data_IF_493505089168
#
_entry.id   IF_493505089168
#
_cell.length_a   1.000
_cell.length_b   1.000
_cell.length_c   1.000
_cell.angle_alpha   90.00
_cell.angle_beta   90.00
_cell.angle_gamma   90.00
#
_symmetry.space_group_name_H-M   'P 1'
#
loop_
_entity.id
_entity.type
_entity.pdbx_description
1 polymer ?
#
# COMPACT_ATOMS: atom_id res chain seq x y z
N UNK A 1 54.43 9.11 21.98
CA UNK A 1 53.72 8.47 20.99
C UNK A 1 53.22 7.24 20.79
N UNK A 2 51.38 7.53 20.51
CA UNK A 2 50.83 5.74 20.41
C UNK A 2 49.87 5.73 19.60
N UNK A 3 50.76 5.47 18.72
CA UNK A 3 49.50 5.35 17.51
C UNK A 3 48.86 4.11 17.62
N UNK A 4 47.41 5.19 17.52
CA UNK A 4 46.28 4.18 16.86
C UNK A 4 46.23 3.89 15.28
N UNK A 5 45.83 2.53 15.77
CA UNK A 5 45.80 2.16 14.27
C UNK A 5 43.86 2.10 13.97
N UNK A 6 43.72 3.20 13.34
CA UNK A 6 42.86 3.26 12.65
C UNK A 6 42.03 1.96 11.34
N UNK A 7 41.31 0.92 11.46
CA UNK A 7 40.70 0.20 10.88
C UNK A 7 39.21 0.95 10.10
N UNK A 8 39.56 1.23 9.46
CA UNK A 8 37.90 1.22 8.75
C UNK A 8 37.11 0.04 8.33
N UNK A 9 36.27 -0.67 9.05
CA UNK A 9 35.56 -1.57 8.98
C UNK A 9 34.18 -0.87 8.28
N UNK A 10 34.53 -0.77 6.66
CA UNK A 10 33.52 -0.31 5.80
C UNK A 10 33.57 -1.64 5.28
N UNK A 11 31.82 -1.71 5.65
CA UNK A 11 31.24 -3.00 5.31
C UNK A 11 30.50 -2.38 3.94
N UNK A 12 31.70 -2.61 3.25
CA UNK A 12 31.04 -3.19 1.77
C UNK A 12 30.11 -3.85 1.78
N UNK A 13 28.65 -3.13 1.20
CA UNK A 13 27.70 -3.41 0.42
C UNK A 13 27.68 -3.80 -0.76
N UNK A 14 28.37 -5.04 -0.99
CA UNK A 14 28.90 -5.83 -2.85
C UNK A 14 27.33 -5.86 -2.86
N UNK A 15 26.48 -4.69 -3.51
CA UNK A 15 25.50 -5.81 -4.43
C UNK A 15 26.43 -6.27 -5.56
N UNK A 16 26.56 -7.74 -5.28
CA UNK A 16 27.32 -8.80 -6.21
C UNK A 16 26.49 -8.31 -7.43
N UNK A 17 27.36 -8.85 -8.33
CA UNK A 17 26.81 -8.57 -9.93
C UNK A 17 26.16 -9.72 -10.29
N UNK A 18 24.91 -10.57 -9.96
CA UNK A 18 24.30 -11.20 -10.37
C UNK A 18 23.57 -10.43 -11.76
N UNK A 19 23.33 -10.92 -12.53
CA UNK A 19 22.78 -10.39 -13.51
C UNK A 19 21.48 -10.00 -13.90
N UNK A 20 20.99 -9.11 -13.55
CA UNK A 20 19.67 -8.28 -13.07
C UNK A 20 18.94 -7.98 -14.81
N UNK A 21 18.95 -8.73 -15.43
CA UNK A 21 18.41 -8.65 -17.11
C UNK A 21 17.62 -7.25 -16.81
N UNK A 22 17.39 -6.74 -18.01
CA UNK A 22 16.94 -5.67 -18.38
C UNK A 22 15.63 -5.54 -18.90
N UNK A 23 14.73 -5.25 -18.11
CA UNK A 23 13.65 -4.67 -17.86
C UNK A 23 12.25 -4.78 -16.70
N UNK A 24 12.42 -3.84 -15.76
CA UNK A 24 11.68 -3.14 -14.94
C UNK A 24 11.27 -4.14 -13.69
N UNK A 25 11.68 -3.03 -12.35
CA UNK A 25 10.85 -3.78 -11.08
C UNK A 25 9.43 -3.31 -11.13
N UNK A 26 8.56 -3.70 -10.33
CA UNK A 26 7.66 -3.40 -9.90
C UNK A 26 7.84 -2.92 -7.98
N UNK A 27 7.23 -1.46 -7.73
CA UNK A 27 7.57 -1.34 -6.11
C UNK A 27 5.90 -1.44 -5.39
N UNK A 28 5.62 -1.92 -4.43
CA UNK A 28 4.72 -2.29 -3.56
C UNK A 28 5.32 -1.39 -2.40
N UNK A 29 4.42 0.16 -2.18
CA UNK A 29 5.34 1.26 -1.66
C UNK A 29 3.93 0.88 -0.46
N UNK A 30 4.11 0.69 1.05
CA UNK A 30 3.94 1.07 2.01
C UNK A 30 4.14 2.78 2.71
N UNK A 31 2.86 3.22 2.48
CA UNK A 31 3.11 4.77 3.40
C UNK A 31 3.03 4.59 5.17
N UNK A 32 4.29 4.50 5.56
CA UNK A 32 4.06 4.50 7.23
C UNK A 32 3.00 5.65 8.42
N UNK A 33 2.62 6.49 7.49
CA UNK A 33 1.59 6.95 8.34
C UNK A 33 0.06 6.63 8.30
N UNK A 34 -0.05 5.50 7.54
CA UNK A 34 -1.54 4.77 7.44
C UNK A 34 -1.32 3.41 7.26
N UNK A 35 -0.21 2.58 6.83
CA UNK A 35 -0.23 1.06 7.10
C UNK A 35 -1.35 0.48 5.61
N UNK A 36 -1.68 1.22 4.92
CA UNK A 36 -3.23 0.75 4.54
C UNK A 36 -3.28 0.72 2.96
N UNK A 37 -2.64 1.85 2.64
CA UNK A 37 -2.32 1.52 0.85
C UNK A 37 -1.51 0.96 0.64
N UNK A 38 -1.88 0.42 -0.66
CA UNK A 38 -0.62 0.02 -1.42
C UNK A 38 -0.75 0.59 -2.51
N UNK A 39 0.53 1.26 -2.76
CA UNK A 39 0.95 1.99 -3.90
C UNK A 39 2.27 1.23 -4.87
N UNK A 40 1.85 1.15 -6.65
CA UNK A 40 2.42 0.40 -7.24
C UNK A 40 3.23 1.64 -8.00
N UNK A 41 4.63 1.03 -8.61
CA UNK A 41 5.18 1.66 -9.05
C UNK A 41 5.58 1.45 -10.40
N UNK A 42 5.76 1.75 -11.69
CA UNK A 42 6.48 0.48 -12.83
C UNK A 42 7.51 1.62 -13.73
N UNK A 43 9.00 0.76 -13.37
CA UNK A 43 10.57 1.70 -13.35
C UNK A 43 11.17 0.70 -14.01
N UNK A 44 11.34 1.43 -15.20
CA UNK A 44 12.96 0.57 -16.50
C UNK A 44 14.24 1.12 -15.79
N UNK A 45 14.78 -0.08 -16.06
CA UNK A 45 16.11 0.29 -15.42
C UNK A 45 17.12 0.50 -16.57
N UNK A 46 17.40 1.63 -17.01
CA UNK A 46 18.25 2.15 -18.22
C UNK A 46 19.75 1.62 -18.24
N UNK A 47 21.07 1.88 -19.00
CA UNK A 47 22.04 1.11 -19.30
C UNK A 47 22.80 1.63 -18.34
N UNK A 48 22.63 2.85 -17.86
CA UNK A 48 23.63 4.12 -16.92
C UNK A 48 23.35 3.27 -15.48
N UNK A 49 22.63 2.41 -15.09
CA UNK A 49 21.77 2.02 -13.88
C UNK A 49 20.44 2.91 -13.10
N UNK A 50 20.38 3.73 -14.20
CA UNK A 50 19.73 4.61 -13.73
C UNK A 50 17.95 4.37 -13.79
N UNK A 51 16.88 4.82 -13.32
CA UNK A 51 15.69 4.32 -13.41
C UNK A 51 14.50 5.40 -13.45
N UNK A 52 13.93 4.91 -14.76
CA UNK A 52 12.84 5.49 -15.73
C UNK A 52 11.56 5.11 -15.18
N UNK A 53 10.77 5.87 -14.88
CA UNK A 53 9.30 6.06 -14.64
C UNK A 53 8.89 5.61 -15.54
N UNK A 54 7.81 4.52 -15.74
CA UNK A 54 7.26 4.44 -16.89
C UNK A 54 6.10 4.78 -17.03
N UNK A 55 5.40 4.04 -16.00
CA UNK A 55 3.97 4.73 -15.46
C UNK A 55 4.02 5.36 -13.97
N UNK A 56 2.77 5.95 -14.35
CA UNK A 56 2.97 7.03 -12.68
C UNK A 56 2.03 5.61 -11.92
N UNK A 57 2.55 6.26 -10.48
CA UNK A 57 2.19 5.85 -9.48
C UNK A 57 0.76 5.78 -8.80
N UNK A 58 0.18 4.57 -8.89
CA UNK A 58 -1.47 4.40 -8.82
C UNK A 58 -1.27 3.64 -7.41
N UNK A 59 -2.26 4.08 -6.07
CA UNK A 59 -2.73 3.56 -5.17
C UNK A 59 -3.98 3.12 -4.57
N UNK A 60 -4.25 2.55 -3.72
CA UNK A 60 -5.19 1.74 -3.52
C UNK A 60 -5.39 1.39 -2.04
N UNK A 61 -6.76 1.52 -1.14
CA UNK A 61 -6.63 0.96 -0.19
C UNK A 61 -6.74 -0.72 0.12
N UNK A 62 -5.73 -0.91 -0.48
CA UNK A 62 -5.56 -2.98 -0.28
C UNK A 62 -4.47 -3.19 0.33
N UNK A 63 -4.11 -2.24 1.39
CA UNK A 63 -2.89 -2.62 2.30
C UNK A 63 -3.46 -3.40 3.35
N UNK A 64 -2.40 -3.30 4.56
CA UNK A 64 -2.81 -4.29 5.37
C UNK A 64 -3.47 -3.87 6.32
N UNK A 65 -4.13 -2.51 6.77
CA UNK A 65 -5.17 -2.26 7.70
C UNK A 65 -6.77 -2.39 6.87
N UNK A 66 -6.67 -2.75 6.03
CA UNK A 66 -8.11 -3.17 5.12
C UNK A 66 -8.25 -4.99 5.55
N UNK A 67 -7.27 -5.40 6.08
CA UNK A 67 -7.30 -6.91 6.66
C UNK A 67 -7.63 -6.73 7.95
N UNK A 68 -7.01 -5.47 8.83
CA UNK A 68 -7.27 -5.35 10.20
C UNK A 68 -9.15 -4.89 10.46
N UNK A 69 -9.05 -4.08 9.09
CA UNK A 69 -10.39 -3.60 9.06
C UNK A 69 -11.68 -4.72 9.09
N UNK A 70 -11.26 -5.66 8.36
CA UNK A 70 -12.06 -7.02 8.02
C UNK A 70 -11.84 -7.48 9.40
N UNK A 71 -10.81 -7.83 10.63
CA UNK A 71 -10.88 -8.39 11.19
C UNK A 71 -11.76 -7.87 12.54
N UNK A 72 -11.54 -6.68 12.31
CA UNK A 72 -12.77 -5.68 13.37
C UNK A 72 -13.84 -5.95 12.76
N UNK A 73 -14.08 -6.04 11.63
CA UNK A 73 -15.92 -6.30 11.34
C UNK A 73 -16.09 -7.76 11.70
N UNK A 74 -15.48 -8.95 11.77
CA UNK A 74 -15.74 -9.85 12.01
C UNK A 74 -15.82 -10.00 13.32
N UNK A 75 -15.35 -9.63 14.39
CA UNK A 75 -15.18 -9.56 15.51
C UNK A 75 -16.47 -8.82 16.17
N UNK A 76 -16.61 -7.71 15.84
CA UNK A 76 -18.11 -7.28 15.78
C UNK A 76 -19.40 -8.03 15.06
N UNK A 77 -19.59 -8.94 14.33
CA UNK A 77 -20.56 -9.90 13.76
C UNK A 77 -20.55 -10.78 14.59
N UNK A 78 -19.36 -11.36 15.36
CA UNK A 78 -19.40 -12.34 16.87
C UNK A 78 -20.39 -11.36 17.66
N UNK A 79 -19.64 -10.30 18.50
CA UNK A 79 -20.16 -9.65 19.73
C UNK A 79 -21.02 -8.78 19.94
N UNK A 80 -21.36 -8.26 18.48
CA UNK A 80 -21.74 -7.32 18.74
C UNK A 80 -21.11 -6.00 18.08
N UNK A 81 -21.36 -4.79 17.77
CA UNK A 81 -20.50 -3.67 17.11
C UNK A 81 -20.53 -2.59 18.43
N UNK A 82 -21.59 -2.45 19.65
CA UNK A 82 -21.83 -2.10 20.82
C UNK A 82 -20.28 -2.74 22.08
N UNK A 83 -20.35 -3.88 22.01
CA UNK A 83 -19.34 -4.56 22.42
C UNK A 83 -17.45 -4.06 22.12
N UNK A 84 -17.47 -4.17 20.68
CA UNK A 84 -15.91 -3.68 20.09
C UNK A 84 -15.85 -1.78 20.48
N UNK A 85 -16.81 -0.99 20.29
CA UNK A 85 -16.90 0.09 20.64
C UNK A 85 -16.58 0.42 22.53
N UNK A 86 -17.36 -0.13 23.34
CA UNK A 86 -17.01 -0.20 24.32
C UNK A 86 -16.07 -0.71 24.80
N UNK A 87 -15.06 -1.97 24.43
CA UNK A 87 -13.83 -1.70 24.59
C UNK A 87 -12.66 -1.34 23.85
N UNK A 88 -13.15 -0.32 22.72
CA UNK A 88 -12.49 0.92 22.27
C UNK A 88 -12.47 2.01 23.10
N UNK A 89 -13.93 2.38 23.48
CA UNK A 89 -14.33 3.72 24.58
C UNK A 89 -13.40 3.60 25.72
N UNK A 90 -13.85 2.73 26.68
CA UNK A 90 -13.73 2.19 28.39
C UNK A 90 -12.61 1.57 28.73
N UNK A 91 -11.94 0.71 27.43
CA UNK A 91 -10.78 -0.41 27.44
C UNK A 91 -9.97 -0.20 25.93
N UNK A 92 -9.76 0.94 25.91
CA UNK A 92 -8.88 1.56 24.91
C UNK A 92 -7.36 0.31 25.19
N UNK A 93 -6.22 0.30 26.22
CA UNK A 93 -5.68 -0.31 26.04
C UNK A 93 -5.87 -2.33 25.63
N UNK A 94 -6.84 -2.65 26.02
CA UNK A 94 -6.97 -3.60 25.97
C UNK A 94 -7.63 -3.94 24.40
N UNK A 95 -8.41 -3.11 23.81
CA UNK A 95 -8.73 -3.20 22.90
C UNK A 95 -7.25 -2.87 21.43
N UNK A 96 -5.94 -2.25 21.99
CA UNK A 96 -4.80 -2.00 21.58
C UNK A 96 -3.50 -3.51 21.49
N UNK A 97 -4.52 -3.64 22.69
CA UNK A 97 -3.57 -5.13 22.72
C UNK A 97 -4.26 -6.44 21.55
N UNK A 98 -5.71 -6.37 21.66
CA UNK A 98 -6.14 -7.20 20.48
C UNK A 98 -5.34 -6.89 18.90
N UNK A 99 -5.25 -5.72 19.08
CA UNK A 99 -4.87 -5.61 17.56
C UNK A 99 -3.41 -5.85 17.61
N UNK A 100 -2.84 -5.79 18.36
CA UNK A 100 -1.41 -6.33 18.42
C UNK A 100 -1.42 -7.46 18.07
N UNK A 101 -1.96 -8.32 19.21
CA UNK A 101 -2.43 -9.68 18.86
C UNK A 101 -2.44 -10.39 17.39
N UNK A 102 -3.65 -9.54 17.09
CA UNK A 102 -3.89 -10.01 15.14
C UNK A 102 -3.06 -9.24 14.59
N UNK A 103 -1.86 -8.54 14.59
CA UNK A 103 -0.89 -7.94 13.90
C UNK A 103 -0.22 -8.80 13.79
N UNK A 104 0.32 -9.75 14.58
CA UNK A 104 1.16 -10.32 15.08
C UNK A 104 0.87 -12.08 14.39
N UNK A 105 -0.28 -12.00 14.47
CA UNK A 105 -1.19 -13.48 13.45
C UNK A 105 -1.05 -13.04 12.02
N UNK A 106 -1.67 -12.39 11.79
CA UNK A 106 -1.43 -11.33 10.07
C UNK A 106 -0.13 -11.61 9.67
N UNK A 107 0.86 -11.26 10.37
CA UNK A 107 2.00 -11.33 9.76
C UNK A 107 2.76 -13.02 9.67
N UNK A 108 2.67 -13.65 10.79
CA UNK A 108 2.89 -14.60 10.58
C UNK A 108 2.77 -15.79 9.97
N UNK A 109 0.88 -15.75 9.83
CA UNK A 109 0.38 -17.07 8.53
C UNK A 109 1.05 -17.38 7.67
N UNK A 110 0.87 -18.64 7.33
CA UNK A 110 1.62 -19.45 6.45
C UNK A 110 0.23 -20.15 5.78
N UNK A 111 0.42 -20.09 3.87
CA UNK A 111 -0.85 -20.70 3.21
C UNK A 111 -0.82 -21.65 3.65
N UNK A 112 -0.12 -23.19 3.94
CA UNK A 112 -0.16 -24.17 4.02
C UNK A 112 -0.28 -24.72 5.64
N UNK A 113 -0.41 -23.63 6.01
CA UNK A 113 -1.34 -24.15 7.82
C UNK A 113 -2.55 -24.66 7.93
N UNK A 114 -2.64 -25.97 8.93
CA UNK A 114 -4.04 -26.74 8.53
C UNK A 114 -4.52 -26.64 9.94
N UNK A 115 -5.78 -26.58 9.84
CA UNK A 115 -6.64 -26.74 11.73
C UNK A 115 -6.89 -25.28 12.11
N UNK A 116 -6.48 -24.81 12.85
CA UNK A 116 -7.25 -23.82 14.14
C UNK A 116 -5.79 -22.85 14.45
N UNK A 117 -6.21 -21.24 14.15
CA UNK A 117 -4.79 -20.21 14.30
C UNK A 117 -5.24 -19.64 15.90
N UNK A 118 -4.45 -20.06 16.95
CA UNK A 118 -5.06 -19.50 17.97
C UNK A 118 -4.31 -17.93 18.23
N UNK A 119 -5.36 -17.12 18.90
CA UNK A 119 -4.96 -16.08 19.59
C UNK A 119 -5.48 -15.59 20.97
N UNK A 120 -4.38 -14.85 21.61
CA UNK A 120 -4.70 -14.14 22.69
C UNK A 120 -5.54 -13.29 22.68
N UNK A 121 -6.88 -12.91 23.61
CA UNK A 121 -7.53 -11.94 23.84
C UNK A 121 -7.61 -11.46 25.36
N UNK A 122 -7.85 -9.76 25.20
CA UNK A 122 -7.65 -9.62 26.87
C UNK A 122 -9.70 -9.79 27.57
N UNK A 123 -8.60 -10.11 28.83
CA UNK A 123 -9.88 -10.56 29.48
C UNK A 123 -11.04 -9.33 29.92
N UNK A 124 -10.71 -7.97 29.68
CA UNK A 124 -11.78 -7.22 29.87
C UNK A 124 -12.94 -7.46 28.20
N UNK A 125 -12.44 -8.12 26.94
CA UNK A 125 -13.69 -8.57 26.48
C UNK A 125 -14.75 -9.44 26.85
N UNK A 126 -14.32 -10.25 27.86
CA UNK A 126 -15.26 -11.24 28.64
C UNK A 126 -16.40 -10.35 29.51
N UNK A 127 -15.21 -9.41 30.20
CA UNK A 127 -15.62 -8.57 30.76
C UNK A 127 -17.17 -7.57 30.27
N UNK A 128 -16.67 -6.81 28.89
CA UNK A 128 -17.48 -6.18 28.60
C UNK A 128 -18.88 -6.84 28.12
N UNK A 129 -18.10 -8.31 27.52
CA UNK A 129 -19.57 -9.09 27.30
C UNK A 129 -20.88 -9.25 28.21
N UNK A 130 -20.44 -9.36 29.82
CA UNK A 130 -21.03 -9.63 30.55
C UNK A 130 -21.72 -8.31 31.24
N UNK A 131 -21.14 -7.23 31.15
CA UNK A 131 -22.15 -5.97 31.49
C UNK A 131 -23.03 -5.99 30.79
N UNK A 132 -22.79 -6.25 29.15
CA UNK A 132 -23.46 -5.06 28.37
C UNK A 132 -24.62 -6.77 27.93
N UNK A 133 -24.33 -7.82 27.94
CA UNK A 133 -25.18 -8.33 27.21
C UNK A 133 -25.77 -9.56 28.40
N UNK A 134 -25.20 -9.78 29.67
CA UNK A 134 -25.67 -10.41 30.50
C UNK A 134 -24.85 -11.54 30.40
N UNK A 135 -23.72 -11.96 29.22
CA UNK A 135 -23.32 -13.01 28.97
C UNK A 135 -21.84 -12.88 28.84
N UNK A 136 -21.56 -14.30 29.04
CA UNK A 136 -19.77 -14.71 28.42
C UNK A 136 -19.50 -14.51 27.43
N UNK A 137 -18.39 -14.51 26.91
CA UNK A 137 -17.75 -14.02 25.36
C UNK A 137 -17.96 -15.97 25.08
N UNK A 138 -17.66 -16.80 25.80
CA UNK A 138 -18.20 -17.93 25.45
C UNK A 138 -19.20 -18.44 25.06
N UNK A 139 -20.33 -17.70 25.51
CA UNK A 139 -22.07 -17.77 24.94
C UNK A 139 -22.37 -17.05 24.01
N UNK A 140 -21.47 -16.06 23.81
CA UNK A 140 -21.84 -15.00 22.47
C UNK A 140 -21.07 -15.85 21.58
N UNK A 141 -19.92 -16.23 21.66
CA UNK A 141 -20.01 -16.95 20.03
C UNK A 141 -20.29 -18.06 19.78
N UNK A 142 -21.04 -18.96 20.53
CA UNK A 142 -21.58 -20.26 21.02
C UNK A 142 -22.94 -19.93 20.28
N UNK A 143 -23.55 -18.70 20.73
CA UNK A 143 -25.14 -18.18 19.73
C UNK A 143 -24.47 -17.55 18.27
N UNK A 144 -23.63 -17.28 18.15
CA UNK A 144 -23.13 -16.60 17.18
C UNK A 144 -23.12 -17.43 15.71
N UNK A 145 -23.23 -17.05 14.30
CA UNK A 145 -23.19 -17.72 12.98
C UNK A 145 -21.76 -18.63 12.53
N UNK A 146 -21.12 -18.17 13.76
CA UNK A 146 -19.89 -18.69 13.78
C UNK A 146 -19.20 -19.96 14.67
N UNK A 147 -20.24 -19.96 15.22
CA UNK A 147 -19.83 -21.40 16.76
C UNK A 147 -19.07 -22.35 15.77
N UNK A 148 -19.41 -22.28 14.93
CA UNK A 148 -18.67 -23.73 14.37
C UNK A 148 -17.44 -23.74 13.98
N UNK A 149 -16.87 -22.35 13.21
CA UNK A 149 -15.59 -21.97 12.77
C UNK A 149 -14.70 -20.78 13.96
N UNK A 150 -15.16 -20.93 14.81
CA UNK A 150 -14.76 -20.00 16.29
C UNK A 150 -15.18 -20.39 17.33
N UNK A 151 -14.21 -20.56 18.49
CA UNK A 151 -14.15 -21.37 20.07
C UNK A 151 -13.23 -20.53 20.83
N UNK A 152 -13.70 -20.69 22.19
CA UNK A 152 -12.78 -20.02 23.25
C UNK A 152 -12.11 -21.09 23.96
N UNK A 153 -11.08 -20.92 24.00
CA UNK A 153 -10.17 -22.25 25.09
C UNK A 153 -9.45 -20.92 25.73
N UNK A 154 -9.51 -21.01 27.28
CA UNK A 154 -8.76 -20.40 28.31
C UNK A 154 -8.69 -18.55 27.93
N UNK A 155 -8.05 -18.20 27.76
CA UNK A 155 -7.69 -16.66 27.15
C UNK A 155 -7.23 -16.41 25.85
N UNK A 156 -7.46 -17.57 25.38
CA UNK A 156 -7.32 -17.71 23.67
C UNK A 156 -8.55 -17.71 23.06
N UNK A 157 -8.72 -17.13 21.72
CA UNK A 157 -10.04 -17.42 20.47
C UNK A 157 -9.42 -18.04 19.62
N UNK A 158 -10.24 -19.41 18.83
CA UNK A 158 -9.48 -20.02 18.10
C UNK A 158 -10.31 -19.79 16.66
N UNK A 159 -9.78 -19.71 15.86
CA UNK A 159 -10.35 -19.44 14.49
C UNK A 159 -9.76 -20.53 13.41
N UNK A 160 -10.88 -21.52 12.95
CA UNK A 160 -10.50 -22.30 11.72
C UNK A 160 -10.12 -21.32 10.55
N UNK A 161 -8.71 -22.04 10.52
CA UNK A 161 -7.95 -21.68 9.33
C UNK A 161 -8.70 -20.96 7.50
N UNK A 162 -9.83 -21.47 7.47
CA UNK A 162 -10.56 -20.86 6.31
C UNK A 162 -10.84 -19.35 6.50
N UNK A 163 -11.77 -19.59 7.72
CA UNK A 163 -12.17 -18.47 8.27
C UNK A 163 -11.31 -16.93 8.59
N UNK A 164 -10.35 -17.68 9.39
CA UNK A 164 -9.15 -16.31 9.28
C UNK A 164 -8.45 -16.30 7.76
N UNK A 165 -8.16 -16.53 7.14
CA UNK A 165 -7.66 -16.39 5.57
C UNK A 165 -8.60 -15.65 4.41
N UNK A 166 -9.87 -15.83 5.53
CA UNK A 166 -10.95 -15.08 4.38
C UNK A 166 -11.00 -13.57 4.70
N UNK A 167 -10.42 -13.46 5.61
CA UNK A 167 -10.21 -12.10 5.62
C UNK A 167 -9.28 -11.46 5.04
N UNK A 168 -8.33 -11.74 4.40
CA UNK A 168 -7.39 -11.62 3.39
C UNK A 168 -8.13 -11.13 1.89
N UNK A 169 -8.85 -12.22 2.11
CA UNK A 169 -9.48 -12.33 0.31
C UNK A 169 -9.37 -10.89 -0.15
N UNK A 170 -10.69 -10.15 0.12
CA UNK A 170 -11.16 -8.93 -0.02
C UNK A 170 -9.93 -7.92 -0.79
N UNK A 171 -8.84 -8.33 0.46
CA UNK A 171 -7.04 -6.94 0.20
C UNK A 171 -6.63 -7.66 -1.15
N UNK A 172 -6.26 -8.93 -0.79
CA UNK A 172 -6.00 -9.79 -1.83
C UNK A 172 -6.40 -9.87 -3.51
N UNK A 173 -7.15 -9.72 -3.30
CA UNK A 173 -8.30 -9.93 -4.59
C UNK A 173 -8.40 -8.52 -5.27
N UNK A 174 -8.00 -7.21 -4.30
CA UNK A 174 -8.44 -5.42 -4.72
C UNK A 174 -6.61 -5.55 -5.09
N UNK A 175 -5.68 -5.82 -4.67
CA UNK A 175 -4.16 -5.51 -4.80
C UNK A 175 -4.06 -6.21 -5.73
N UNK A 176 -4.35 -7.57 -6.65
CA UNK A 176 -4.30 -8.48 -7.86
C UNK A 176 -5.04 -7.69 -8.68
N UNK A 177 -6.01 -7.42 -8.61
CA UNK A 177 -6.73 -6.79 -9.76
C UNK A 177 -6.12 -5.49 -10.33
N UNK A 178 -5.57 -4.69 -8.58
CA UNK A 178 -4.69 -3.00 -9.31
C UNK A 178 -3.57 -3.37 -10.10
N UNK A 179 -3.01 -4.41 -9.82
CA UNK A 179 -1.67 -5.19 -10.20
C UNK A 179 -2.10 -5.25 -12.37
N UNK A 180 -2.90 -6.22 -12.18
CA UNK A 180 -3.66 -6.64 -13.23
C UNK A 180 -4.01 -5.52 -14.59
N UNK A 181 -4.65 -4.19 -13.81
CA UNK A 181 -4.86 -3.12 -14.60
C UNK A 181 -3.46 -2.60 -15.36
N UNK A 182 -2.74 -2.41 -14.06
CA UNK A 182 -1.75 -1.55 -14.47
C UNK A 182 -0.97 -2.70 -15.66
N UNK A 183 -0.76 -3.43 -15.18
CA UNK A 183 0.30 -4.67 -16.28
C UNK A 183 -0.75 -4.83 -17.52
N UNK A 184 -1.59 -4.48 -18.00
CA UNK A 184 -2.20 -4.22 -19.28
C UNK A 184 -2.23 -3.26 -19.63
N UNK A 185 -1.49 -2.12 -19.19
CA UNK A 185 -1.45 -0.85 -20.06
C UNK A 185 -0.01 -1.18 -20.81
N UNK A 186 -0.09 -0.41 -21.98
CA UNK A 186 0.81 -0.78 -23.25
C UNK A 186 2.43 -0.47 -22.88
N UNK A 187 2.85 0.76 -22.09
CA UNK A 187 3.73 1.09 -21.59
C UNK A 187 4.94 -0.03 -20.86
N UNK A 188 3.54 -0.73 -19.87
CA UNK A 188 3.89 -2.04 -19.23
C UNK A 188 4.35 -3.17 -19.94
N UNK A 189 4.18 -3.46 -21.30
CA UNK A 189 5.01 -4.46 -21.86
C UNK A 189 6.32 -4.59 -21.78
N UNK A 190 6.41 -6.44 -21.75
CA UNK A 190 7.85 -6.86 -21.64
C UNK A 190 8.30 -6.24 -19.84
N UNK A 191 7.91 -6.43 -18.81
CA UNK A 191 7.90 -6.16 -17.72
C UNK A 191 8.40 -7.09 -17.23
N UNK A 192 9.35 -7.80 -16.37
CA UNK A 192 10.08 -9.42 -16.01
C UNK A 192 9.97 -9.44 -14.90
N UNK A 193 10.16 -8.70 -13.84
CA UNK A 193 10.32 -8.64 -12.19
C UNK A 193 9.25 -7.75 -11.77
N UNK A 194 8.72 -8.64 -10.51
CA UNK A 194 7.46 -8.23 -9.43
C UNK A 194 8.41 -7.99 -7.93
N UNK A 195 8.78 -6.38 -7.84
CA UNK A 195 9.27 -6.33 -6.48
C UNK A 195 8.54 -5.83 -4.92
N UNK A 196 8.32 -6.76 -4.14
CA UNK A 196 7.37 -6.95 -3.36
C UNK A 196 7.92 -5.74 -1.76
N UNK A 197 7.76 -4.96 -1.74
CA UNK A 197 7.98 -4.20 -0.99
C UNK A 197 7.10 -3.69 0.62
N UNK A 198 7.40 -2.88 1.46
CA UNK A 198 6.78 -2.75 2.42
C UNK A 198 6.01 -4.02 3.40
N UNK A 199 5.61 -3.55 4.89
CA UNK A 199 5.59 -4.60 5.96
C UNK A 199 4.38 -5.27 5.43
N UNK A 200 3.59 -5.34 4.57
CA UNK A 200 2.43 -6.21 4.13
C UNK A 200 3.05 -7.40 3.62
N UNK A 201 3.96 -6.66 2.56
CA UNK A 201 4.61 -7.83 2.01
C UNK A 201 5.79 -8.88 1.93
N UNK A 202 5.71 -9.00 3.56
CA UNK A 202 5.82 -10.14 4.43
C UNK A 202 5.08 -11.03 4.36
N UNK A 203 3.83 -10.56 4.49
CA UNK A 203 2.49 -12.25 4.25
C UNK A 203 3.03 -12.91 3.46
N UNK A 204 2.80 -14.23 3.94
CA UNK A 204 2.97 -15.15 2.97
C UNK A 204 1.89 -15.64 1.71
N UNK A 205 0.77 -15.03 2.33
CA UNK A 205 -0.51 -14.96 1.78
C UNK A 205 -0.39 -14.30 0.31
N UNK A 206 -0.19 -13.09 0.84
CA UNK A 206 -0.25 -11.75 -0.05
C UNK A 206 1.32 -12.45 -1.23
N UNK A 207 2.11 -13.15 -0.94
CA UNK A 207 3.42 -13.23 -1.49
C UNK A 207 3.07 -14.90 -2.31
N UNK A 208 2.33 -15.80 -1.77
CA UNK A 208 1.52 -16.56 -2.56
C UNK A 208 0.72 -16.08 -3.79
N UNK A 209 -0.46 -15.41 -3.33
CA UNK A 209 -1.32 -14.76 -4.43
C UNK A 209 -0.34 -14.17 -5.47
N UNK A 210 0.28 -13.60 -5.54
CA UNK A 210 1.23 -13.17 -6.48
C UNK A 210 2.03 -13.28 -7.36
N UNK A 211 2.57 -14.92 -6.33
CA UNK A 211 3.48 -15.57 -7.16
C UNK A 211 2.62 -16.06 -8.14
N UNK A 212 1.42 -17.24 -7.80
CA UNK A 212 0.54 -17.53 -8.54
C UNK A 212 -0.18 -16.92 -9.76
N UNK A 213 -0.44 -15.73 -9.39
CA UNK A 213 -1.43 -14.90 -10.70
C UNK A 213 -0.23 -14.57 -11.65
N UNK A 214 0.96 -14.65 -11.07
CA UNK A 214 1.97 -13.66 -12.25
C UNK A 214 3.23 -14.65 -12.41
N UNK A 215 2.79 -16.26 -12.99
CA UNK A 215 3.58 -17.28 -12.80
C UNK A 215 4.97 -16.74 -13.73
N UNK A 216 4.89 -16.39 -14.80
CA UNK A 216 5.46 -15.56 -15.75
C UNK A 216 6.75 -14.59 -15.04
N UNK A 217 6.39 -13.77 -14.17
CA UNK A 217 7.18 -12.99 -13.78
C UNK A 217 8.19 -13.45 -12.63
N UNK A 218 9.13 -12.92 -12.33
CA UNK A 218 10.17 -12.94 -11.36
C UNK A 218 9.70 -12.24 -10.26
N UNK A 219 8.93 -12.70 -9.08
CA UNK A 219 8.38 -12.12 -7.41
C UNK A 219 9.83 -12.08 -6.90
N UNK A 220 10.26 -10.94 -6.59
CA UNK A 220 11.36 -10.53 -5.34
C UNK A 220 10.85 -10.32 -4.47
N UNK A 221 10.78 -10.43 -3.32
CA UNK A 221 10.58 -10.20 -1.66
C UNK A 221 11.89 -10.00 -1.09
N UNK A 222 12.69 -8.90 -1.00
CA UNK A 222 13.76 -8.24 -0.08
C UNK A 222 13.56 -8.70 1.40
N UNK A 223 14.76 -9.16 2.49
CA UNK A 223 15.39 -9.68 2.75
C UNK A 223 13.99 -8.71 4.07
N UNK A 224 14.42 -7.57 4.49
CA UNK A 224 14.31 -6.47 4.44
C UNK A 224 12.57 -5.70 4.04
N UNK A 225 12.25 -6.17 3.69
CA UNK A 225 11.30 -5.65 2.91
C UNK A 225 10.23 -4.52 3.43
N UNK A 226 9.98 -4.37 4.46
CA UNK A 226 9.44 -3.39 5.52
C UNK A 226 10.60 -2.27 5.52
N UNK A 227 11.91 -2.41 5.68
CA UNK A 227 13.24 -1.10 5.84
C UNK A 227 13.34 -0.93 3.91
N UNK A 228 13.39 -1.67 2.77
CA UNK A 228 13.30 -1.42 1.78
C UNK A 228 13.38 -0.42 1.07
N UNK A 229 12.48 0.62 1.12
CA UNK A 229 11.06 1.59 1.23
C UNK A 229 12.21 3.09 1.72
N UNK A 230 12.80 2.81 3.05
CA UNK A 230 13.33 3.75 3.90
C UNK A 230 14.87 3.50 3.33
N UNK A 231 15.54 2.27 3.20
CA UNK A 231 16.54 2.44 2.65
C UNK A 231 16.85 3.20 1.48
N UNK A 232 15.77 2.80 0.63
CA UNK A 232 15.76 3.44 -1.08
C UNK A 232 15.74 4.93 -0.97
N UNK A 233 15.15 5.57 -0.20
CA UNK A 233 14.95 6.89 0.13
C UNK A 233 16.38 7.71 0.78
N UNK A 234 17.45 6.61 1.40
CA UNK A 234 18.25 7.44 1.94
C UNK A 234 19.33 7.41 0.68
N UNK A 235 19.13 6.18 -0.37
CA UNK A 235 19.98 6.04 -1.22
C UNK A 235 20.05 7.32 -2.02
N UNK A 236 18.63 7.42 -2.33
CA UNK A 236 18.04 8.76 -3.25
C UNK A 236 18.77 9.77 -2.91
N UNK A 237 18.52 10.45 -1.10
CA UNK A 237 19.08 11.55 -0.65
C UNK A 237 20.22 11.76 -1.06
N UNK A 238 21.18 10.47 -1.10
CA UNK A 238 22.89 10.91 -1.44
C UNK A 238 22.90 10.80 -2.87
N UNK A 239 22.13 9.94 -3.91
CA UNK A 239 22.33 10.45 -5.45
C UNK A 239 21.23 10.21 -6.12
N UNK A 240 20.29 11.75 -5.96
CA UNK A 240 18.91 12.20 -6.41
C UNK A 240 19.21 11.99 -7.81
N UNK A 241 20.22 11.99 -8.60
CA UNK A 241 20.32 11.93 -10.24
C UNK A 241 19.98 9.80 -10.65
N UNK A 242 19.59 9.37 -9.63
CA UNK A 242 19.85 7.67 -9.68
C UNK A 242 18.34 8.09 -10.63
N UNK A 243 17.41 8.94 -10.63
CA UNK A 243 15.47 9.02 -11.32
C UNK A 243 16.08 9.66 -12.61
N UNK A 244 16.30 8.87 -13.35
CA UNK A 244 16.21 9.86 -14.92
C UNK A 244 15.16 10.87 -15.35
N UNK A 245 13.53 9.92 -14.89
CA UNK A 245 12.88 10.27 -15.70
C UNK A 245 11.64 9.88 -14.34
N UNK A 246 10.49 11.18 -14.50
CA UNK A 246 9.55 10.74 -13.58
C UNK A 246 8.30 11.06 -14.63
N UNK A 247 7.03 10.34 -14.52
CA UNK A 247 5.72 10.45 -15.13
C UNK A 247 5.37 11.91 -14.23
N UNK A 248 4.24 12.62 -15.28
CA UNK A 248 3.49 14.07 -14.93
C UNK A 248 2.21 13.37 -13.84
N UNK A 249 1.61 13.49 -12.77
CA UNK A 249 0.97 13.12 -12.29
C UNK A 249 -0.37 13.55 -12.79
N UNK A 250 -0.95 14.81 -12.71
CA UNK A 250 -1.58 16.06 -13.40
C UNK A 250 -0.90 16.57 -14.37
N UNK A 251 -1.34 17.28 -14.76
CA UNK A 251 -1.59 18.37 -16.19
C UNK A 251 -1.38 19.48 -15.66
N UNK A 252 -0.47 20.35 -15.53
CA UNK A 252 -0.26 21.44 -15.13
C UNK A 252 0.18 22.83 -16.23
N UNK A 253 -0.63 23.89 -15.83
CA UNK A 253 -0.86 24.79 -16.39
C UNK A 253 -1.56 25.93 -16.01
N UNK A 254 -2.13 27.51 -16.56
CA UNK A 254 -1.89 28.36 -15.92
C UNK A 254 -3.47 28.28 -16.71
N UNK A 255 -4.45 29.55 -15.52
CA UNK A 255 -5.53 30.25 -16.61
C UNK A 255 -5.28 30.98 -17.17
N UNK A 256 -5.30 31.04 -18.70
CA UNK A 256 -5.63 31.83 -19.63
C UNK A 256 -6.55 32.88 -20.15
N UNK A 257 -6.76 33.73 -20.32
CA UNK A 257 -7.73 34.91 -21.07
C UNK A 257 -7.52 34.95 -22.41
N UNK A 258 -7.97 34.16 -23.35
CA UNK A 258 -8.17 34.79 -24.80
C UNK A 258 -9.18 35.39 -25.36
N UNK A 259 -8.94 36.26 -26.67
CA UNK A 259 -10.17 37.20 -27.83
C UNK A 259 -11.38 35.95 -27.52
N UNK A 260 -12.91 36.38 -27.41
CA UNK A 260 -13.90 35.05 -27.08
C UNK A 260 -14.15 35.22 -28.95
N UNK A 261 -14.24 33.73 -28.94
CA UNK A 261 -14.47 33.39 -30.36
C UNK A 261 -15.96 32.42 -30.22
N UNK A 262 -17.07 33.00 -30.59
CA UNK A 262 -18.08 32.36 -30.31
C UNK A 262 -19.00 31.00 -30.78
N UNK A 263 -17.82 30.68 -32.02
CA UNK A 263 -17.72 29.23 -32.73
C UNK A 263 -17.35 28.25 -31.66
N UNK A 264 -16.60 28.47 -30.94
CA UNK A 264 -15.42 27.41 -30.05
C UNK A 264 -15.97 27.68 -28.85
N UNK A 265 -16.22 29.15 -28.36
CA UNK A 265 -16.14 29.17 -26.67
C UNK A 265 -17.67 29.32 -26.25
N UNK A 266 -18.22 28.54 -25.28
CA UNK A 266 -19.08 29.01 -24.24
C UNK A 266 -19.58 30.28 -24.02
N UNK A 267 -20.61 30.55 -24.05
CA UNK A 267 -21.13 32.40 -24.02
C UNK A 267 -21.55 32.25 -22.13
N UNK A 268 -21.25 31.40 -21.43
CA UNK A 268 -21.40 31.45 -20.24
C UNK A 268 -19.58 31.64 -19.17
N UNK A 269 -19.07 31.74 -20.37
CA UNK A 269 -17.43 31.95 -19.87
C UNK A 269 -16.80 33.22 -21.10
N UNK A 270 -17.83 34.28 -21.35
CA UNK A 270 -17.55 35.78 -21.91
C UNK A 270 -17.59 36.37 -20.48
N UNK A 271 -15.75 37.41 -20.70
CA UNK A 271 -16.04 38.67 -20.02
C UNK A 271 -15.27 39.68 -21.11
N UNK A 272 -16.18 40.59 -20.71
CA UNK A 272 -15.86 42.06 -21.26
C UNK A 272 -14.93 42.66 -20.45
N UNK A 273 -13.57 42.51 -21.42
CA UNK A 273 -12.47 43.25 -20.20
C UNK A 273 -12.02 44.47 -21.37
N UNK A 274 -11.80 45.59 -20.72
CA UNK A 274 -11.32 46.74 -21.77
C UNK A 274 -12.18 46.93 -22.55
N UNK A 275 -13.23 46.69 -22.96
CA UNK A 275 -13.99 46.73 -24.03
C UNK A 275 -13.96 45.92 -25.18
N UNK A 276 -13.15 44.98 -24.86
CA UNK A 276 -13.05 43.74 -25.30
C UNK A 276 -13.65 42.50 -25.17
N UNK A 277 -14.55 41.36 -25.87
CA UNK A 277 -14.76 40.32 -25.36
C UNK A 277 -13.83 39.19 -25.55
N UNK A 278 -13.76 38.66 -24.24
CA UNK A 278 -12.66 37.49 -23.95
C UNK A 278 -13.39 36.38 -23.10
N UNK A 279 -12.51 35.48 -23.46
CA UNK A 279 -13.24 33.97 -22.80
C UNK A 279 -12.18 33.61 -21.84
N UNK A 280 -13.16 33.17 -20.74
CA UNK A 280 -12.14 33.57 -19.58
C UNK A 280 -11.98 31.71 -18.83
N UNK A 281 -11.15 31.96 -17.90
CA UNK A 281 -11.02 29.82 -17.56
C UNK A 281 -10.13 29.03 -18.51
N UNK A 282 -10.20 29.19 -19.39
CA UNK A 282 -9.42 28.81 -20.18
C UNK A 282 -8.21 27.99 -19.54
N UNK A 283 -7.88 27.20 -19.98
CA UNK A 283 -7.06 25.93 -18.98
C UNK A 283 -5.35 25.87 -20.31
N UNK A 284 -4.66 26.47 -20.27
CA UNK A 284 -3.18 26.58 -21.00
C UNK A 284 -2.22 25.82 -20.38
N UNK A 285 -2.72 24.24 -20.81
CA UNK A 285 -1.53 23.20 -20.43
C UNK A 285 -0.09 23.00 -21.06
N UNK A 286 1.29 23.16 -19.93
CA UNK A 286 2.93 23.34 -20.60
C UNK A 286 3.38 22.28 -20.18
N UNK A 287 2.35 21.18 -19.07
CA UNK A 287 2.72 20.08 -18.71
C UNK A 287 1.69 18.97 -18.72
N UNK A 288 1.55 18.20 -19.54
CA UNK A 288 0.02 17.18 -19.82
C UNK A 288 0.43 15.57 -18.87
N UNK A 289 -0.61 15.39 -18.16
CA UNK A 289 -0.93 13.99 -17.29
C UNK A 289 -0.17 12.85 -18.25
N UNK A 290 0.61 12.37 -17.65
CA UNK A 290 1.09 11.34 -18.29
C UNK A 290 2.44 11.63 -18.94
N UNK A 291 2.96 13.01 -19.24
CA UNK A 291 4.04 13.15 -19.94
C UNK A 291 5.10 12.90 -18.82
N UNK A 292 6.38 12.38 -19.90
CA UNK A 292 7.68 12.33 -18.94
C UNK A 292 8.56 13.65 -18.82
N UNK A 293 9.34 13.63 -17.49
CA UNK A 293 9.46 15.13 -17.04
C UNK A 293 11.25 14.46 -16.77
N UNK A 294 12.41 15.21 -17.24
CA UNK A 294 13.42 14.66 -16.46
C UNK A 294 13.41 15.89 -15.21
N UNK A 295 14.12 15.32 -13.95
CA UNK A 295 14.13 15.55 -12.96
C UNK A 295 15.24 17.37 -12.87
N UNK A 296 14.77 18.01 -12.25
CA UNK A 296 16.17 19.43 -12.33
C UNK A 296 15.41 20.27 -13.80
N UNK A 297 14.79 19.87 -14.29
CA UNK A 297 14.07 20.81 -15.68
C UNK A 297 13.24 21.71 -14.79
N UNK A 298 13.59 23.29 -15.70
CA UNK A 298 12.75 24.32 -15.25
C UNK A 298 12.00 24.94 -16.42
N UNK A 299 10.45 24.81 -16.39
CA UNK A 299 9.69 25.34 -17.26
C UNK A 299 9.77 26.82 -17.01
N UNK A 300 10.83 27.97 -17.82
CA UNK A 300 10.55 29.23 -17.87
C UNK A 300 9.01 29.65 -19.32
N UNK A 301 8.35 30.40 -18.62
CA UNK A 301 7.47 30.53 -19.59
C UNK A 301 7.54 32.37 -19.34
N UNK A 302 8.22 33.25 -20.38
CA UNK A 302 7.74 34.80 -20.46
C UNK A 302 6.28 35.35 -20.20
N UNK A 303 5.50 35.64 -19.40
CA UNK A 303 4.53 36.21 -19.20
C UNK A 303 4.34 37.83 -19.93
#
# INVERSE_FOLDING_TARGET
MIGRKNNPIGQKLILRENKISYRTKFILRERKKSGGTADITVHEKINNGRLKEIYFASGSNCGGTSVDAEFFNLMEKITNPAIMNALKGDHLANYLDLSREFETKKRSIKPNTTGRINMKIPNALNLVCKEQLGQTLKSVIESSDFSSKVSLKGDKIRFEFSLFTSLFQLTIDSLIKLMLDILSEKCCDGITQILLVGGFSQCMLVQKAVKDTFPKLTVIVPKDCDLAVMQGAVMFGHQPNIIAHRIARCTYGFRKKKTFDPAIHDQNHLEIVNGEAKCIGLFDAFLKRKQPIQPGNILRQWL
#
